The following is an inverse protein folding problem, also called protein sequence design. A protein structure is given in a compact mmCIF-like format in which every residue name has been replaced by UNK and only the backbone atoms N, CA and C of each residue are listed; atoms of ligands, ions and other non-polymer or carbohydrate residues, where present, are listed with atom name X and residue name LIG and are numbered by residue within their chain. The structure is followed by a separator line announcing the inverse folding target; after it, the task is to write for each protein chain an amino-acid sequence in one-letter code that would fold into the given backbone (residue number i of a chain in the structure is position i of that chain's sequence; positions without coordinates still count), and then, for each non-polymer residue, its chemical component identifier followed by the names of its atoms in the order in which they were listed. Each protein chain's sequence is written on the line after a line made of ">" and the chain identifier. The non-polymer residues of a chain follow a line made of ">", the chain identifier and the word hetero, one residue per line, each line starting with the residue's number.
data_IF_764025891033
#
_entry.id   IF_764025891033
#
_cell.length_a   1.000
_cell.length_b   1.000
_cell.length_c   1.000
_cell.angle_alpha   90.00
_cell.angle_beta   90.00
_cell.angle_gamma   90.00
#
_symmetry.space_group_name_H-M   'P 1'
#
loop_
_entity.id
_entity.type
_entity.pdbx_description
1 polymer ?
#
# COMPACT_ATOMS: atom_id res chain seq x y z
N UNK A 1 25.18 -5.96 8.88
CA UNK A 1 22.96 -6.00 9.16
C UNK A 1 22.71 -4.30 9.68
N UNK A 2 22.34 -3.60 9.10
CA UNK A 2 21.40 -2.57 9.67
C UNK A 2 19.74 -2.66 9.45
N UNK A 3 19.13 -2.74 10.46
CA UNK A 3 17.74 -2.67 10.51
C UNK A 3 17.09 -1.11 9.72
N UNK A 4 16.55 -1.37 8.69
CA UNK A 4 15.89 0.37 7.87
C UNK A 4 15.40 0.65 9.23
N UNK A 5 15.77 1.76 9.36
CA UNK A 5 14.91 2.78 9.88
C UNK A 5 13.71 3.36 9.70
N UNK A 6 12.06 3.10 10.35
CA UNK A 6 11.31 3.53 9.69
C UNK A 6 10.82 2.02 8.99
N UNK A 7 10.82 0.87 9.04
CA UNK A 7 10.31 -0.26 8.29
C UNK A 7 10.66 0.14 6.52
N UNK A 8 11.44 0.65 5.81
CA UNK A 8 12.10 1.01 4.38
C UNK A 8 11.43 2.54 4.24
N UNK A 9 10.51 3.23 4.86
CA UNK A 9 9.90 4.00 4.61
C UNK A 9 11.01 5.66 4.41
N UNK A 10 11.70 6.27 3.42
CA UNK A 10 11.89 7.35 3.02
C UNK A 10 11.13 8.61 3.13
N UNK A 11 11.44 9.18 3.71
CA UNK A 11 10.93 10.63 3.72
C UNK A 11 11.91 11.49 3.21
N UNK A 12 10.95 12.25 2.02
CA UNK A 12 11.95 13.14 1.51
C UNK A 12 11.24 14.45 0.76
N UNK A 13 11.91 15.35 1.08
CA UNK A 13 10.96 16.84 0.89
C UNK A 13 11.45 17.55 -0.43
N UNK A 14 12.17 16.71 -1.45
CA UNK A 14 12.09 16.90 -2.84
C UNK A 14 10.52 16.26 -3.86
N UNK A 15 9.63 16.24 -2.95
CA UNK A 15 8.19 16.16 -3.87
C UNK A 15 7.84 17.46 -3.82
N UNK A 16 7.28 17.52 -5.12
CA UNK A 16 6.40 19.01 -5.29
C UNK A 16 5.06 18.45 -4.77
N UNK A 17 4.02 19.78 -4.43
CA UNK A 17 2.74 19.52 -3.88
C UNK A 17 2.07 19.82 -5.74
N UNK A 18 2.29 20.31 -6.30
CA UNK A 18 1.47 20.37 -7.58
C UNK A 18 2.13 20.37 -8.90
N UNK A 19 1.88 19.66 -9.63
CA UNK A 19 2.00 19.19 -11.13
C UNK A 19 3.18 17.35 -10.54
N UNK A 20 3.49 17.06 -11.93
CA UNK A 20 4.30 15.57 -11.87
C UNK A 20 5.76 15.44 -11.42
N UNK A 21 5.26 14.54 -10.46
CA UNK A 21 7.11 14.15 -9.93
C UNK A 21 7.47 13.51 -10.94
N UNK A 22 9.07 13.84 -10.85
CA UNK A 22 9.59 12.40 -11.85
C UNK A 22 10.23 11.49 -10.78
N UNK A 23 10.67 10.19 -11.00
CA UNK A 23 11.00 9.25 -9.90
C UNK A 23 11.72 9.04 -11.17
N UNK A 24 13.34 8.72 -11.24
CA UNK A 24 14.47 8.15 -11.45
C UNK A 24 14.90 7.32 -10.57
N UNK A 25 15.00 5.89 -11.49
CA UNK A 25 15.78 4.52 -10.83
C UNK A 25 17.26 4.83 -11.47
N UNK A 26 18.27 4.30 -11.25
CA UNK A 26 19.70 3.85 -11.50
C UNK A 26 20.09 2.62 -11.07
N UNK A 27 19.93 1.86 -11.71
CA UNK A 27 21.21 0.48 -11.21
C UNK A 27 22.60 0.41 -11.76
N UNK A 28 23.43 -0.16 -10.77
CA UNK A 28 24.73 0.00 -11.48
C UNK A 28 25.53 -1.10 -10.27
N UNK A 29 25.96 -2.19 -11.27
CA UNK A 29 26.44 -2.89 -10.19
C UNK A 29 26.20 -3.58 -8.76
N UNK A 30 24.61 -3.57 -8.78
CA UNK A 30 24.39 -4.05 -7.51
C UNK A 30 23.76 -2.70 -6.58
N UNK A 31 24.63 -1.37 -6.72
CA UNK A 31 24.03 -0.37 -6.40
C UNK A 31 22.54 -0.25 -6.75
N UNK A 32 21.41 0.86 -6.48
CA UNK A 32 20.31 1.15 -6.87
C UNK A 32 19.83 2.86 -6.01
N UNK A 33 20.34 3.38 -6.89
CA UNK A 33 20.08 4.87 -6.32
C UNK A 33 18.60 5.23 -6.95
N UNK A 34 18.25 6.09 -5.91
CA UNK A 34 16.96 6.93 -6.46
C UNK A 34 16.72 8.28 -6.33
N UNK A 35 16.43 8.52 -7.39
CA UNK A 35 15.73 9.99 -7.13
C UNK A 35 14.67 10.54 -7.73
N UNK A 36 14.23 11.99 -7.12
CA UNK A 36 13.15 12.43 -7.09
C UNK A 36 13.26 13.66 -7.41
N UNK A 37 12.70 13.91 -9.11
CA UNK A 37 12.37 15.14 -9.45
C UNK A 37 14.05 15.87 -9.27
N UNK A 38 15.24 14.85 -10.21
CA UNK A 38 16.46 14.98 -10.17
C UNK A 38 17.57 14.84 -9.18
N UNK A 39 17.17 15.12 -8.14
CA UNK A 39 17.57 14.95 -6.44
C UNK A 39 18.04 13.58 -6.15
N UNK A 40 19.06 13.24 -5.85
CA UNK A 40 19.17 12.07 -4.71
C UNK A 40 18.49 12.00 -3.56
N UNK A 41 18.03 10.68 -3.48
CA UNK A 41 17.08 10.25 -1.88
C UNK A 41 17.70 9.44 -1.31
N UNK A 42 18.23 8.07 -2.05
CA UNK A 42 18.73 7.05 -1.55
C UNK A 42 19.28 5.66 -2.01
N UNK A 43 20.37 5.21 -1.83
CA UNK A 43 20.70 3.91 -2.55
C UNK A 43 20.58 2.98 -1.62
N UNK A 44 20.40 1.64 -2.13
CA UNK A 44 19.60 0.66 -2.24
C UNK A 44 21.01 -0.39 -2.67
N UNK A 45 21.63 -1.30 -1.54
CA UNK A 45 22.31 -2.44 -2.05
C UNK A 45 22.05 -3.85 -2.31
N UNK A 46 21.58 -4.52 -3.13
CA UNK A 46 21.35 -5.81 -3.73
C UNK A 46 22.04 -6.43 -4.63
N UNK A 47 23.11 -7.16 -4.08
CA UNK A 47 23.75 -8.72 -5.41
C UNK A 47 22.74 -9.53 -5.71
N UNK A 48 21.75 -10.41 -4.65
CA UNK A 48 21.18 -10.98 -5.28
C UNK A 48 20.29 -10.67 -6.37
N UNK A 49 20.01 -9.49 -6.73
CA UNK A 49 19.13 -9.77 -7.90
C UNK A 49 20.12 -9.17 -9.55
N UNK A 50 20.71 -10.44 -9.75
CA UNK A 50 21.37 -9.97 -11.12
C UNK A 50 20.35 -9.89 -12.35
N UNK A 51 19.16 -10.23 -12.49
CA UNK A 51 18.36 -10.39 -13.66
C UNK A 51 17.05 -10.17 -13.24
N UNK A 52 15.76 -9.84 -13.39
CA UNK A 52 14.90 -9.80 -13.89
C UNK A 52 13.95 -8.57 -14.24
N UNK A 53 12.31 -8.97 -13.41
CA UNK A 53 11.58 -7.84 -14.79
C UNK A 53 11.22 -6.70 -13.81
N UNK A 54 11.25 -5.18 -14.34
CA UNK A 54 11.05 -3.98 -13.92
C UNK A 54 9.38 -3.62 -14.13
N UNK A 55 8.80 -3.20 -12.97
CA UNK A 55 7.53 -3.43 -13.10
C UNK A 55 7.02 -2.44 -11.62
N UNK A 56 5.60 -1.65 -11.48
CA UNK A 56 5.40 -0.82 -11.08
C UNK A 56 4.29 -1.62 -10.11
N UNK A 57 4.61 -1.73 -8.42
CA UNK A 57 3.61 -2.83 -7.92
C UNK A 57 2.57 -1.07 -6.84
N UNK A 58 1.45 -1.54 -6.51
CA UNK A 58 0.69 -0.57 -5.90
C UNK A 58 -0.37 -1.75 -5.13
N UNK A 59 -0.76 -1.20 -3.58
CA UNK A 59 -1.11 -2.20 -2.47
C UNK A 59 -2.64 -1.69 -2.86
N UNK A 60 -3.15 -2.66 -2.08
CA UNK A 60 -5.05 -3.06 -2.85
C UNK A 60 -5.57 -2.01 -2.10
N UNK A 61 -4.87 -0.75 -1.80
CA UNK A 61 -5.60 0.99 -1.60
C UNK A 61 -5.25 1.49 -1.89
N UNK A 62 -4.41 1.30 -3.11
CA UNK A 62 -3.16 2.47 -4.16
C UNK A 62 -3.87 2.70 -5.12
N UNK A 63 -3.51 3.73 -5.96
CA UNK A 63 -3.38 3.48 -7.31
C UNK A 63 -2.34 4.36 -8.19
N UNK A 64 -1.70 3.91 -9.15
CA UNK A 64 -0.16 4.60 -9.72
C UNK A 64 -1.20 5.06 -10.84
N UNK A 65 -0.76 6.77 -11.27
CA UNK A 65 -0.61 7.46 -12.17
C UNK A 65 0.00 7.69 -12.86
N UNK A 66 0.76 7.60 -13.80
CA UNK A 66 2.04 8.01 -14.38
C UNK A 66 1.35 8.98 -16.12
N UNK A 67 2.19 9.73 -16.57
CA UNK A 67 2.02 9.79 -18.07
C UNK A 67 3.25 9.25 -18.75
N UNK A 68 4.27 9.26 -18.52
CA UNK A 68 5.71 8.34 -19.00
C UNK A 68 6.09 7.37 -18.33
N UNK A 69 6.68 6.66 -18.87
CA UNK A 69 7.64 5.12 -18.55
C UNK A 69 8.30 4.84 -19.07
N UNK A 70 9.43 5.40 -19.00
CA UNK A 70 11.16 5.33 -19.75
C UNK A 70 12.25 4.15 -19.19
N UNK A 71 12.05 2.97 -19.95
CA UNK A 71 13.06 2.26 -19.50
C UNK A 71 14.71 1.89 -20.60
N UNK A 72 15.50 2.68 -19.71
CA UNK A 72 16.77 2.59 -20.58
C UNK A 72 17.74 1.11 -19.81
N UNK A 73 18.61 0.69 -20.77
CA UNK A 73 18.79 -0.60 -20.43
C UNK A 73 20.98 -0.35 -21.49
N UNK A 74 21.93 -0.01 -20.71
CA UNK A 74 23.52 -0.17 -21.18
C UNK A 74 23.39 -1.58 -22.11
N UNK A 75 23.15 -1.31 -23.38
CA UNK A 75 23.34 -2.48 -24.50
C UNK A 75 24.93 -2.54 -24.62
N UNK A 76 25.65 -3.48 -24.19
CA UNK A 76 27.13 -3.94 -24.39
C UNK A 76 27.40 -4.39 -26.22
N UNK A 77 27.81 -3.10 -26.63
CA UNK A 77 28.76 -3.44 -27.87
C UNK A 77 29.51 -4.64 -27.77
N UNK A 78 28.99 -5.74 -28.43
CA UNK A 78 29.66 -6.86 -28.80
C UNK A 78 30.61 -6.01 -30.18
N UNK A 79 31.75 -5.51 -29.83
CA UNK A 79 32.52 -5.94 -30.91
C UNK A 79 33.34 -6.55 -31.42
N UNK A 80 33.28 -7.17 -32.07
CA UNK A 80 33.59 -8.60 -32.77
C UNK A 80 34.63 -7.68 -33.82
N UNK A 81 36.20 -7.32 -33.16
CA UNK A 81 37.13 -7.02 -34.05
C UNK A 81 37.69 -7.93 -34.55
N UNK A 82 37.35 -7.97 -35.81
CA UNK A 82 38.23 -8.37 -37.06
C UNK A 82 39.21 -7.19 -37.22
N UNK A 83 39.99 -7.43 -37.10
CA UNK A 83 41.32 -6.59 -37.21
C UNK A 83 42.04 -7.60 -38.53
N UNK A 84 41.98 -7.49 -39.56
CA UNK A 84 42.61 -7.76 -40.57
C UNK A 84 43.58 -7.14 -41.12
N UNK A 85 44.77 -7.48 -40.63
CA UNK A 85 46.12 -6.87 -40.95
C UNK A 85 46.56 -8.16 -42.65
N UNK A 86 46.47 -7.50 -43.30
CA UNK A 86 46.82 -8.44 -44.91
C UNK A 86 48.61 -8.62 -44.48
N UNK A 87 49.32 -9.51 -44.55
CA UNK A 87 50.52 -9.83 -44.54
C UNK A 87 50.14 -10.92 -45.67
N UNK A 88 50.83 -10.49 -46.66
CA UNK A 88 50.77 -11.70 -48.02
C UNK A 88 52.49 -12.30 -47.69
N UNK A 89 52.46 -13.65 -47.33
CA UNK A 89 54.07 -14.06 -47.57
C UNK A 89 53.49 -15.41 -48.65
N UNK A 90 54.12 -15.47 -49.83
CA UNK A 90 54.16 -16.41 -51.00
C UNK A 90 54.84 -17.19 -49.88
N UNK A 91 53.88 -18.52 -49.59
CA UNK A 91 54.65 -20.18 -49.46
C UNK A 91 53.70 -20.82 -50.24
N UNK A 92 54.20 -21.94 -50.89
CA UNK A 92 53.60 -22.60 -51.61
C UNK A 92 52.57 -23.68 -50.44
N UNK A 93 51.22 -23.71 -50.64
CA UNK A 93 50.77 -24.89 -49.90
C UNK A 93 51.05 -26.20 -49.22
N UNK A 94 51.34 -26.08 -48.78
CA UNK A 94 51.87 -28.11 -48.47
C UNK A 94 50.32 -28.55 -48.38
N UNK A 95 50.05 -29.46 -49.32
CA UNK A 95 48.82 -30.16 -49.66
C UNK A 95 47.86 -30.79 -48.12
N UNK A 96 49.07 -31.79 -47.65
CA UNK A 96 48.62 -32.20 -45.91
C UNK A 96 48.22 -30.67 -44.97
N UNK A 97 48.81 -30.07 -44.90
CA UNK A 97 47.94 -28.87 -43.66
C UNK A 97 46.93 -28.35 -44.35
N UNK A 98 46.75 -28.64 -45.94
CA UNK A 98 45.38 -28.14 -46.08
C UNK A 98 43.84 -28.60 -45.78
N UNK A 99 44.39 -30.07 -45.74
CA UNK A 99 43.51 -31.37 -45.86
C UNK A 99 43.35 -31.43 -44.15
N UNK A 100 44.11 -30.83 -43.77
CA UNK A 100 43.99 -31.02 -42.09
C UNK A 100 43.22 -29.75 -41.45
N UNK A 101 43.33 -28.98 -42.21
CA UNK A 101 42.38 -27.70 -42.23
C UNK A 101 41.25 -27.61 -42.50
N UNK A 102 41.16 -28.63 -43.83
CA UNK A 102 39.43 -28.55 -44.47
C UNK A 102 38.92 -29.47 -43.00
N UNK A 103 39.39 -30.36 -42.39
CA UNK A 103 38.93 -31.36 -41.34
C UNK A 103 38.88 -30.40 -40.25
N UNK A 104 39.44 -29.75 -39.81
CA UNK A 104 39.02 -28.87 -38.41
C UNK A 104 38.12 -27.97 -38.89
N UNK A 105 38.26 -27.23 -39.99
CA UNK A 105 36.97 -26.39 -40.30
C UNK A 105 35.70 -27.37 -40.45
N UNK A 106 35.60 -28.07 -41.09
CA UNK A 106 34.41 -28.98 -41.08
C UNK A 106 33.61 -29.71 -39.47
N UNK A 107 34.45 -30.03 -39.05
CA UNK A 107 34.87 -29.80 -37.37
C UNK A 107 34.08 -28.77 -36.66
N UNK A 108 34.63 -27.86 -37.01
CA UNK A 108 34.24 -26.82 -35.78
C UNK A 108 33.00 -26.49 -36.59
N UNK A 109 32.35 -26.24 -37.89
CA UNK A 109 31.23 -25.88 -38.67
C UNK A 109 30.31 -27.15 -38.02
N UNK A 110 30.12 -28.57 -38.29
CA UNK A 110 29.56 -29.19 -37.14
C UNK A 110 29.01 -28.70 -35.77
N UNK A 111 30.17 -28.68 -35.19
CA UNK A 111 30.06 -27.98 -33.66
C UNK A 111 29.38 -26.93 -33.82
N UNK A 112 29.45 -25.77 -34.35
CA UNK A 112 28.92 -24.40 -34.30
C UNK A 112 27.15 -24.54 -34.81
N UNK A 113 26.89 -25.61 -35.66
CA UNK A 113 25.69 -26.24 -35.86
C UNK A 113 25.10 -27.16 -35.02
N UNK A 114 25.76 -27.38 -33.82
CA UNK A 114 25.11 -28.59 -32.80
C UNK A 114 25.20 -27.18 -31.56
N UNK A 115 25.57 -26.52 -31.01
CA UNK A 115 25.60 -25.16 -30.40
C UNK A 115 24.35 -24.06 -31.08
N UNK A 116 23.98 -24.24 -31.90
CA UNK A 116 23.30 -22.87 -32.53
C UNK A 116 21.77 -24.02 -32.25
N UNK A 117 21.65 -25.54 -32.02
CA UNK A 117 20.53 -25.98 -32.22
C UNK A 117 20.34 -26.32 -30.41
N UNK A 118 21.26 -26.40 -29.46
CA UNK A 118 21.15 -26.52 -28.34
C UNK A 118 21.35 -25.28 -27.94
N UNK A 119 21.32 -24.13 -28.33
CA UNK A 119 21.00 -22.90 -27.78
C UNK A 119 19.62 -22.04 -27.73
N UNK A 120 18.71 -22.65 -29.24
CA UNK A 120 17.65 -23.02 -28.98
C UNK A 120 16.59 -23.51 -28.10
N UNK A 121 17.01 -24.88 -28.38
CA UNK A 121 16.08 -25.67 -27.38
C UNK A 121 16.51 -24.93 -25.83
N UNK A 122 17.61 -24.51 -25.43
CA UNK A 122 17.76 -24.09 -24.03
C UNK A 122 16.80 -22.74 -23.85
N UNK A 123 16.82 -21.79 -25.09
CA UNK A 123 15.98 -20.67 -25.20
C UNK A 123 14.22 -20.73 -25.04
N UNK A 124 13.65 -22.02 -26.16
CA UNK A 124 12.36 -22.60 -25.85
C UNK A 124 12.27 -23.17 -24.10
N UNK A 125 13.03 -23.84 -23.72
CA UNK A 125 12.80 -24.22 -22.26
C UNK A 125 12.57 -23.17 -20.96
N UNK A 126 14.04 -22.03 -21.78
CA UNK A 126 13.67 -20.92 -20.68
C UNK A 126 12.15 -20.12 -20.59
N UNK A 127 12.11 -20.26 -22.11
CA UNK A 127 10.85 -18.85 -22.38
C UNK A 127 9.08 -19.59 -21.67
N UNK A 128 9.34 -20.81 -21.61
CA UNK A 128 8.45 -21.98 -21.09
C UNK A 128 7.92 -21.80 -19.87
N UNK A 129 9.25 -21.67 -19.23
CA UNK A 129 8.93 -21.80 -17.89
C UNK A 129 8.77 -20.39 -17.44
N UNK A 130 8.99 -19.05 -18.17
CA UNK A 130 8.85 -17.88 -17.63
C UNK A 130 7.03 -18.07 -18.08
N UNK A 131 6.71 -19.28 -19.03
CA UNK A 131 5.34 -18.72 -19.57
C UNK A 131 4.52 -18.91 -17.87
N UNK A 132 5.34 -20.86 -17.18
CA UNK A 132 4.79 -21.47 -16.45
C UNK A 132 4.44 -20.40 -15.55
N UNK A 133 5.57 -19.98 -15.04
CA UNK A 133 5.41 -18.89 -13.60
C UNK A 133 4.31 -17.59 -13.93
N UNK A 134 4.51 -17.18 -14.72
CA UNK A 134 3.18 -16.26 -15.07
C UNK A 134 2.00 -16.38 -14.97
N UNK A 135 1.84 -17.19 -15.33
CA UNK A 135 0.10 -18.45 -15.19
C UNK A 135 0.01 -18.71 -13.76
N UNK A 136 1.14 -19.11 -13.29
CA UNK A 136 1.05 -19.45 -11.45
C UNK A 136 0.65 -18.12 -10.89
N UNK A 137 1.25 -17.30 -11.01
CA UNK A 137 1.07 -15.87 -10.51
C UNK A 137 -0.49 -15.48 -11.01
N UNK A 138 -0.53 -15.25 -11.74
CA UNK A 138 -1.89 -14.99 -12.70
C UNK A 138 -3.18 -15.76 -11.86
N UNK A 139 -2.68 -17.18 -11.71
CA UNK A 139 -4.00 -18.08 -11.22
C UNK A 139 -4.04 -17.81 -9.69
N UNK A 140 -2.80 -17.64 -8.84
CA UNK A 140 -2.83 -17.00 -7.18
C UNK A 140 -3.48 -15.92 -6.97
N UNK A 141 -3.40 -14.82 -7.99
CA UNK A 141 -4.49 -13.49 -8.16
C UNK A 141 -5.56 -13.74 -8.30
N UNK A 142 -6.26 -14.51 -9.43
CA UNK A 142 -7.53 -14.56 -9.26
C UNK A 142 -7.87 -15.41 -8.31
N UNK A 143 -7.20 -16.36 -7.75
CA UNK A 143 -8.07 -16.81 -6.22
C UNK A 143 -8.63 -16.06 -4.90
N UNK A 144 -6.97 -15.24 -4.72
CA UNK A 144 -7.21 -13.97 -4.04
C UNK A 144 -8.41 -13.05 -4.25
N UNK A 145 -8.62 -12.63 -5.78
CA UNK A 145 -9.77 -11.62 -5.96
C UNK A 145 -10.91 -12.72 -5.53
N UNK A 146 -11.32 -13.72 -6.28
CA UNK A 146 -12.52 -14.91 -6.08
C UNK A 146 -12.39 -14.79 -4.36
N UNK A 147 -11.35 -15.17 -3.76
CA UNK A 147 -11.70 -14.87 -1.86
C UNK A 147 -12.39 -13.49 -1.42
N UNK A 148 -11.60 -12.45 -1.93
CA UNK A 148 -12.26 -10.99 -1.58
C UNK A 148 -14.27 -10.55 -2.28
N UNK A 149 -13.87 -10.88 -3.70
CA UNK A 149 -15.55 -11.44 -3.86
C UNK A 149 -16.68 -11.98 -3.58
N UNK A 150 -16.12 -13.20 -3.13
CA UNK A 150 -16.81 -14.20 -2.07
C UNK A 150 -17.34 -13.51 -0.54
N UNK A 151 -16.08 -13.23 -0.14
CA UNK A 151 -16.66 -12.16 1.13
C UNK A 151 -17.46 -10.67 1.11
N UNK A 152 -17.22 -9.90 -0.29
CA UNK A 152 -18.21 -8.96 0.03
C UNK A 152 -19.39 -9.93 -0.63
N UNK A 153 -19.76 -10.33 -1.42
CA UNK A 153 -20.95 -11.40 -1.65
C UNK A 153 -21.46 -11.45 -0.46
N UNK A 154 -20.95 -12.02 0.62
CA UNK A 154 -21.69 -13.19 1.62
C UNK A 154 -22.51 -11.98 2.56
N UNK A 155 -21.26 -10.38 2.70
CA UNK A 155 -21.27 -9.17 3.56
C UNK A 155 -22.52 -8.50 2.54
N UNK A 156 -22.53 -7.92 1.57
CA UNK A 156 -23.55 -7.57 1.18
C UNK A 156 -25.47 -8.65 1.19
N UNK A 157 -24.81 -9.91 1.48
CA UNK A 157 -26.34 -10.87 1.30
C UNK A 157 -26.92 -10.82 2.55
N UNK A 158 -25.81 -10.78 3.86
CA UNK A 158 -26.23 -10.81 5.14
C UNK A 158 -27.26 -8.74 5.31
N UNK A 159 -26.50 -7.82 4.82
CA UNK A 159 -26.88 -6.96 5.05
C UNK A 159 -28.35 -6.61 4.39
N UNK A 160 -28.24 -7.02 2.93
CA UNK A 160 -29.83 -7.47 2.40
C UNK A 160 -30.85 -8.05 2.96
N UNK A 161 -30.43 -9.39 3.59
CA UNK A 161 -31.29 -9.79 4.67
C UNK A 161 -31.75 -9.00 5.81
N UNK A 162 -30.75 -8.29 6.52
CA UNK A 162 -30.99 -6.81 7.52
C UNK A 162 -32.04 -6.32 7.17
N UNK A 163 -32.23 -5.68 6.23
CA UNK A 163 -32.76 -5.07 5.65
C UNK A 163 -33.96 -5.34 5.62
N UNK A 164 -34.01 -6.62 4.38
CA UNK A 164 -35.80 -7.52 4.52
C UNK A 164 -36.26 -7.73 5.64
N UNK A 165 -35.69 -7.75 6.48
CA UNK A 165 -36.41 -7.93 7.76
C UNK A 165 -36.75 -6.71 8.33
N UNK A 166 -35.97 -5.83 8.33
CA UNK A 166 -36.16 -4.35 8.86
C UNK A 166 -37.53 -3.75 7.89
N UNK A 167 -37.78 -4.13 6.56
CA UNK A 167 -38.56 -3.65 5.91
C UNK A 167 -39.74 -4.66 6.06
N UNK A 168 -40.06 -6.06 6.38
CA UNK A 168 -41.61 -6.39 6.87
C UNK A 168 -41.49 -5.71 8.67
N UNK A 169 -41.02 -5.63 9.05
CA UNK A 169 -41.10 -4.88 10.80
C UNK A 169 -41.47 -3.61 10.77
N UNK A 170 -41.32 -3.10 9.35
CA UNK A 170 -41.87 -1.65 8.74
C UNK A 170 -43.11 -1.66 8.19
N UNK A 171 -43.46 -2.62 7.67
CA UNK A 171 -44.74 -2.46 6.94
C UNK A 171 -45.41 -3.28 7.76
N UNK A 172 -45.27 -3.78 8.80
CA UNK A 172 -45.96 -4.57 9.84
C UNK A 172 -46.61 -2.86 10.93
N UNK A 173 -45.74 -2.52 11.12
CA UNK A 173 -46.07 -1.20 11.62
C UNK A 173 -46.76 -0.09 11.15
N UNK A 174 -46.50 -0.03 9.76
CA UNK A 174 -47.58 0.63 8.71
C UNK A 174 -48.76 0.22 9.09
N UNK A 175 -49.05 -1.29 8.68
CA UNK A 175 -50.14 -2.04 8.69
C UNK A 175 -50.83 -1.55 9.88
N UNK A 176 -50.59 -1.56 11.68
CA UNK A 176 -50.67 -1.41 12.51
C UNK A 176 -51.29 0.05 12.95
N UNK A 177 -50.46 0.89 12.54
CA UNK A 177 -51.11 2.48 12.32
C UNK A 177 -52.25 2.72 11.70
N UNK A 178 -52.18 1.75 10.28
CA UNK A 178 -53.09 2.25 9.29
C UNK A 178 -54.99 1.50 9.83
N UNK A 179 -54.60 0.31 10.79
CA UNK A 179 -55.65 -0.47 11.06
C UNK A 179 -56.10 0.10 12.56
N UNK A 180 -54.97 0.08 13.15
CA UNK A 180 -55.13 0.34 14.54
C UNK A 180 -56.15 1.64 14.84
N UNK A 181 -57.01 1.77 15.25
CA UNK A 181 -57.81 2.66 16.31
C UNK A 181 -57.16 3.22 16.95
N UNK A 182 -56.81 4.98 16.35
CA UNK A 182 -56.21 5.82 17.18
C UNK A 182 -56.33 6.26 18.76
N UNK A 183 -57.08 5.33 20.05
CA UNK A 183 -56.90 5.01 20.96
C UNK A 183 -55.70 4.80 21.40
N UNK A 184 -55.04 3.95 20.91
CA UNK A 184 -53.49 2.86 21.27
C UNK A 184 -52.36 4.01 21.21
N UNK A 185 -52.52 4.45 20.00
CA UNK A 185 -51.48 5.55 19.81
C UNK A 185 -51.37 7.13 21.04
N UNK A 186 -52.74 7.45 21.17
CA UNK A 186 -52.86 8.28 22.44
C UNK A 186 -52.60 7.82 23.56
N UNK A 187 -52.85 6.24 23.80
CA UNK A 187 -52.87 6.53 25.32
C UNK A 187 -51.10 6.14 25.78
N UNK A 188 -49.99 5.36 24.83
CA UNK A 188 -48.81 5.15 24.83
C UNK A 188 -48.30 6.25 24.60
N UNK A 189 -48.62 7.59 23.89
CA UNK A 189 -47.97 8.90 23.67
C UNK A 189 -48.50 9.57 24.94
N UNK A 190 -49.46 9.61 26.00
CA UNK A 190 -50.18 10.19 26.85
C UNK A 190 -49.13 9.43 28.30
N UNK A 191 -49.13 8.41 28.32
CA UNK A 191 -48.11 7.60 29.21
C UNK A 191 -46.61 8.37 29.30
N UNK A 192 -45.73 8.81 28.08
CA UNK A 192 -44.91 8.99 27.53
C UNK A 192 -44.28 10.35 28.29
N UNK A 193 -45.80 11.14 27.91
CA UNK A 193 -45.50 12.23 28.16
C UNK A 193 -45.68 12.72 29.57
N UNK A 194 -46.49 11.82 30.58
CA UNK A 194 -46.58 11.88 31.83
C UNK A 194 -45.00 11.38 32.34
N UNK A 195 -44.30 10.24 31.66
CA UNK A 195 -43.44 10.04 32.52
C UNK A 195 -42.38 11.49 32.26
N UNK A 196 -42.31 12.02 31.45
CA UNK A 196 -41.12 13.09 30.63
C UNK A 196 -41.45 14.46 31.83
N UNK A 197 -42.51 14.19 32.27
CA UNK A 197 -42.75 15.81 32.98
C UNK A 197 -42.91 15.12 33.95
N UNK A 198 -42.79 13.79 34.57
CA UNK A 198 -41.92 13.36 36.14
C UNK A 198 -40.71 13.55 36.35
N UNK A 199 -40.20 13.37 35.38
CA UNK A 199 -38.72 13.51 34.85
C UNK A 199 -38.03 15.38 35.31
N UNK A 200 -38.48 15.50 34.02
CA UNK A 200 -38.57 17.27 34.14
C UNK A 200 -38.83 17.68 35.76
N UNK A 201 -39.82 17.63 36.43
CA UNK A 201 -39.98 18.16 37.70
C UNK A 201 -38.60 17.64 38.54
N UNK A 202 -37.78 16.48 38.58
CA UNK A 202 -37.01 15.61 39.46
C UNK A 202 -35.90 16.19 38.90
N UNK A 203 -35.99 17.02 37.61
CA UNK A 203 -34.46 17.46 37.09
C UNK A 203 -34.26 18.87 37.97
N UNK A 204 -35.36 19.68 37.44
CA UNK A 204 -35.40 21.15 38.18
C UNK A 204 -35.62 21.47 39.59
N UNK A 205 -36.00 20.48 40.06
CA UNK A 205 -35.50 20.17 42.16
C UNK A 205 -33.88 20.13 41.96
N UNK A 206 -32.85 18.76 41.32
CA UNK A 206 -31.84 18.94 41.57
C UNK A 206 -31.06 20.07 40.89
N UNK A 207 -31.65 20.58 39.71
CA UNK A 207 -30.86 21.62 39.45
C UNK A 207 -30.97 23.04 40.28
N UNK A 208 -32.14 22.99 41.05
CA UNK A 208 -32.45 24.35 42.02
C UNK A 208 -31.20 23.63 43.15
N UNK A 209 -31.06 22.82 43.63
CA UNK A 209 -30.39 22.16 44.79
C UNK A 209 -28.87 22.26 44.34
N UNK A 210 -28.68 21.93 43.45
CA UNK A 210 -26.97 22.44 43.13
C UNK A 210 -27.03 23.75 42.60
N UNK A 211 -27.61 24.38 42.43
CA UNK A 211 -27.59 26.11 42.73
C UNK A 211 -27.45 26.81 43.71
N UNK A 212 -28.27 26.02 44.09
CA UNK A 212 -27.82 26.47 45.94
C UNK A 212 -26.62 26.44 46.86
N UNK A 213 -26.02 24.79 46.52
CA UNK A 213 -25.18 24.41 46.88
C UNK A 213 -23.77 25.11 45.93
N UNK A 214 -23.90 25.06 45.17
CA UNK A 214 -22.72 26.12 44.58
C UNK A 214 -22.80 27.71 44.87
N UNK A 215 -23.97 28.09 45.38
CA UNK A 215 -23.50 29.20 45.83
C UNK A 215 -22.92 29.82 47.22
N UNK A 216 -23.43 28.49 48.37
CA UNK A 216 -23.23 28.24 49.56
C UNK A 216 -21.65 27.97 49.38
N UNK A 217 -20.79 27.14 48.43
CA UNK A 217 -19.49 26.91 48.21
C UNK A 217 -18.79 28.26 47.82
N UNK A 218 -19.31 28.86 47.00
CA UNK A 218 -18.41 30.25 46.42
C UNK A 218 -18.50 31.20 47.54
N UNK A 219 -19.59 31.61 48.90
CA UNK A 219 -19.17 31.85 50.02
C UNK A 219 -18.18 31.89 51.32
N UNK A 220 -18.62 29.77 51.02
CA UNK A 220 -17.34 29.80 52.05
C UNK A 220 -16.38 29.80 51.84
N UNK A 221 -15.74 29.59 49.84
CA UNK A 221 -14.56 29.97 49.31
C UNK A 221 -14.13 31.27 49.68
N UNK A 222 -14.90 32.22 49.62
CA UNK A 222 -14.76 33.57 49.89
C UNK A 222 -14.15 33.79 51.43
N UNK A 223 -14.85 33.19 52.54
CA UNK A 223 -14.06 33.27 53.81
C UNK A 223 -13.09 32.54 54.00
N UNK A 224 -12.81 31.38 53.34
CA UNK A 224 -11.32 30.73 53.98
C UNK A 224 -10.74 31.72 53.25
N UNK A 225 -10.44 32.40 51.68
CA UNK A 225 -9.62 32.88 51.25
C UNK A 225 -9.34 34.43 52.08
N UNK A 226 -9.82 34.94 52.82
CA UNK A 226 -9.93 36.11 53.52
C UNK A 226 -9.40 35.69 55.16
N UNK A 227 -9.69 34.64 55.66
CA UNK A 227 -8.50 33.95 56.84
C UNK A 227 -7.05 33.14 56.36
N UNK A 228 -7.05 33.01 54.80
CA UNK A 228 -5.78 32.50 54.42
C UNK A 228 -4.93 34.02 54.41
N UNK A 229 -5.50 35.27 53.31
CA UNK A 229 -5.04 36.34 53.64
C UNK A 229 -4.54 36.81 55.07
N UNK A 230 -5.78 36.79 56.02
CA UNK A 230 -4.73 37.02 57.37
C UNK A 230 -3.95 36.47 58.21
N UNK A 231 -3.65 34.99 57.64
CA UNK A 231 -2.40 34.16 58.21
C UNK A 231 -1.14 34.84 57.31
N UNK A 232 -1.65 34.66 55.90
CA UNK A 232 -0.27 35.16 55.30
C UNK A 232 0.30 36.98 55.80
N UNK A 233 -0.33 37.34 56.36
CA UNK A 233 -0.69 38.70 56.90
C UNK A 233 0.23 38.68 58.27
N UNK A 234 0.36 37.49 59.25
CA UNK A 234 0.53 37.39 60.04
C UNK A 234 2.16 36.34 60.39
N UNK A 235 2.14 36.10 59.57
CA UNK A 235 3.30 34.91 58.74
C UNK A 235 4.32 35.87 58.55
N UNK A 236 4.66 37.18 57.68
CA UNK A 236 4.74 38.04 57.73
C UNK A 236 5.68 39.33 58.57
N UNK A 237 4.61 39.37 59.85
CA UNK A 237 5.11 39.56 60.88
C UNK A 237 5.93 39.39 61.73
N UNK A 238 6.35 37.92 61.47
CA UNK A 238 7.06 37.02 62.52
C UNK A 238 8.39 36.67 61.67
N UNK A 239 8.52 36.98 60.81
CA UNK A 239 9.70 36.70 60.35
C UNK A 239 10.18 38.23 59.73
#
# INVERSE_FOLDING_TARGET
>A
SGEPKFDGWVKNAFLEKSGNNEITIRTNEGYTDFYVNGSYVHTAFDLQLKEGKVGLFAGAESEIIFDDFLLKTKQEETSLGLSSDKQENTNEPNVEFQEVILIFKTKIDAQQATIKTLQKQVDKYRSMLNYDTTIVARASFLEVENKVLSFKLDSTTRVLNQNQKRLVYLESIKEDVENGSNGDLVLNLTSIIADLKSENKSLKKNQTYYTNTNKQLKEDNKILLREIDRLKSLIKLQN
#
